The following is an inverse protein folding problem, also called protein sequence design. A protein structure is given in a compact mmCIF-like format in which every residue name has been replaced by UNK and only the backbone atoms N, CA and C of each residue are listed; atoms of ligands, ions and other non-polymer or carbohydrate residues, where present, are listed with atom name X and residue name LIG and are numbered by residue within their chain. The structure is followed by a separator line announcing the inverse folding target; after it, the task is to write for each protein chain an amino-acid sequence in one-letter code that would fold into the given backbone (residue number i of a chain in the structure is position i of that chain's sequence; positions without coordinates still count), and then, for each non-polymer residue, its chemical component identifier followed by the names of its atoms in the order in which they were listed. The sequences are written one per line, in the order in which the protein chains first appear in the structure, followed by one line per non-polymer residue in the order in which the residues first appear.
data_IF_004954029776
#
_entry.id   IF_004954029776
#
_cell.length_a   1.000
_cell.length_b   1.000
_cell.length_c   1.000
_cell.angle_alpha   90.00
_cell.angle_beta   90.00
_cell.angle_gamma   90.00
#
_symmetry.space_group_name_H-M   'P 1'
#
loop_
_entity.id
_entity.type
_entity.pdbx_description
1 polymer ?
#
# COMPACT_ATOMS: atom_id res chain seq x y z
N UNK A 1 -12.55 -20.36 -3.78
CA UNK A 1 -12.89 -19.08 -3.40
C UNK A 1 -11.21 -18.15 -3.56
N UNK A 2 -11.24 -17.41 -4.77
CA UNK A 2 -10.27 -16.74 -5.50
C UNK A 2 -9.10 -15.85 -4.65
N UNK A 3 -8.55 -16.23 -4.30
CA UNK A 3 -7.81 -15.13 -3.41
C UNK A 3 -6.89 -14.19 -4.44
N UNK A 4 -7.59 -12.68 -4.22
CA UNK A 4 -7.31 -12.26 -5.09
C UNK A 4 -6.35 -10.73 -5.13
N UNK A 5 -5.21 -10.56 -5.55
CA UNK A 5 -4.79 -9.73 -5.38
C UNK A 5 -5.23 -8.17 -6.11
N UNK A 6 -5.15 -7.39 -5.41
CA UNK A 6 -5.60 -5.88 -5.92
C UNK A 6 -4.69 -5.00 -5.81
N UNK A 7 -4.23 -4.01 -6.66
CA UNK A 7 -2.75 -3.33 -6.54
C UNK A 7 -3.68 -2.04 -7.09
N UNK A 8 -3.59 -0.74 -6.33
CA UNK A 8 -4.43 0.64 -6.54
C UNK A 8 -3.15 1.76 -6.57
N UNK A 9 -2.96 2.55 -7.68
CA UNK A 9 -2.29 3.61 -7.49
C UNK A 9 -2.90 4.80 -6.52
N UNK A 10 -3.16 4.53 -5.29
CA UNK A 10 -3.89 5.61 -4.53
C UNK A 10 -5.19 5.04 -3.92
N UNK A 11 -5.18 6.18 -2.78
CA UNK A 11 -6.24 5.56 -1.37
C UNK A 11 -7.35 5.23 -1.89
N UNK A 12 -8.62 5.96 -2.91
CA UNK A 12 -9.51 6.55 -3.56
C UNK A 12 -9.65 5.03 -4.48
N UNK A 13 -8.93 4.69 -5.28
CA UNK A 13 -9.33 3.09 -5.93
C UNK A 13 -8.94 2.19 -4.84
N UNK A 14 -8.54 2.09 -3.79
CA UNK A 14 -7.89 1.45 -2.84
C UNK A 14 -9.78 0.97 -2.18
N UNK A 15 -9.93 2.23 -1.75
CA UNK A 15 -11.70 2.08 -1.37
C UNK A 15 -12.79 2.03 -2.29
N UNK A 16 -12.51 1.69 -3.78
CA UNK A 16 -13.42 1.05 -4.03
C UNK A 16 -13.24 -0.27 -4.62
N UNK A 17 -11.74 -0.74 -4.40
CA UNK A 17 -12.01 -2.10 -4.58
C UNK A 17 -11.87 -2.90 -3.46
N UNK A 18 -12.40 -2.49 -2.44
CA UNK A 18 -12.89 -2.77 -0.39
C UNK A 18 -14.38 -3.41 -1.21
N UNK A 19 -14.56 -4.09 -1.40
CA UNK A 19 -16.18 -5.03 -1.87
C UNK A 19 -15.96 -5.87 -2.68
N UNK A 20 -15.20 -5.58 -3.94
CA UNK A 20 -15.20 -6.37 -4.99
C UNK A 20 -14.44 -8.01 -4.42
N UNK A 21 -13.13 -7.97 -3.58
CA UNK A 21 -12.69 -8.79 -2.63
C UNK A 21 -12.43 -8.48 -1.43
N UNK A 22 -12.69 -9.69 -0.87
CA UNK A 22 -11.87 -10.20 0.97
C UNK A 22 -10.51 -10.34 0.78
N UNK A 23 -9.51 -9.23 0.94
CA UNK A 23 -8.42 -9.54 0.91
C UNK A 23 -7.78 -10.12 2.57
N UNK A 24 -6.53 -10.94 2.72
CA UNK A 24 -6.43 -11.65 3.93
C UNK A 24 -5.43 -10.55 4.59
N UNK A 25 -5.08 -9.52 3.50
CA UNK A 25 -4.01 -8.26 4.43
C UNK A 25 -4.19 -6.86 3.46
N UNK A 26 -3.63 -5.73 3.79
CA UNK A 26 -3.60 -4.64 3.40
C UNK A 26 -2.56 -4.08 3.67
N UNK A 27 -1.56 -3.76 2.65
CA UNK A 27 -0.35 -2.97 2.38
C UNK A 27 -0.62 -1.90 2.26
N UNK A 28 -0.37 -0.54 2.87
CA UNK A 28 -0.67 0.78 2.79
C UNK A 28 0.14 1.51 2.62
N UNK A 29 1.11 2.19 1.46
CA UNK A 29 1.51 3.69 1.70
C UNK A 29 1.35 4.57 2.77
N UNK A 30 2.25 5.24 3.69
CA UNK A 30 1.77 5.93 4.87
C UNK A 30 2.10 7.82 3.84
N UNK A 31 2.64 7.87 3.08
CA UNK A 31 2.88 9.10 2.58
C UNK A 31 2.39 9.03 0.85
N UNK A 32 1.20 8.70 0.61
CA UNK A 32 0.83 8.99 -0.74
C UNK A 32 0.55 10.27 -1.42
N UNK A 33 1.05 10.99 -2.41
CA UNK A 33 0.22 12.17 -2.63
C UNK A 33 -1.31 12.15 -2.65
N UNK A 34 -2.04 13.18 -1.81
CA UNK A 34 -3.56 13.57 -2.27
C UNK A 34 -4.18 12.69 -1.13
N UNK A 35 -3.93 11.31 -0.82
CA UNK A 35 -4.82 10.67 0.36
C UNK A 35 -4.18 10.23 1.13
N UNK A 36 -3.75 10.45 2.52
CA UNK A 36 -2.52 9.88 3.90
C UNK A 36 -3.23 8.32 3.42
N UNK A 37 -2.13 7.16 3.93
CA UNK A 37 -2.44 5.90 3.82
C UNK A 37 -3.27 5.65 5.01
N UNK A 38 -3.15 6.44 5.95
CA UNK A 38 -4.08 6.39 7.38
C UNK A 38 -5.90 6.72 7.22
N UNK A 39 -5.98 7.82 5.98
CA UNK A 39 -7.72 7.45 5.83
C UNK A 39 -7.65 6.43 4.74
N UNK A 40 -6.94 5.71 4.34
CA UNK A 40 -7.30 4.41 3.73
C UNK A 40 -7.50 3.11 4.77
N UNK A 41 -6.78 2.86 5.59
CA UNK A 41 -6.70 2.60 6.88
C UNK A 41 -8.10 2.97 7.30
N UNK A 42 -8.69 3.93 8.34
CA UNK A 42 -9.56 4.09 8.69
C UNK A 42 -10.81 3.62 8.11
N UNK A 43 -10.87 3.86 6.76
CA UNK A 43 -11.79 3.55 5.87
C UNK A 43 -11.96 1.36 5.89
N UNK A 44 -10.62 0.85 6.04
CA UNK A 44 -10.68 -0.24 5.97
C UNK A 44 -11.18 -0.83 7.25
N UNK A 45 -10.98 -0.20 8.60
CA UNK A 45 -11.79 -0.55 9.66
C UNK A 45 -12.64 -1.12 9.83
N UNK A 46 -13.73 -1.07 9.06
CA UNK A 46 -14.98 -1.62 8.53
C UNK A 46 -14.81 -3.07 8.29
N UNK A 47 -13.70 -3.59 7.79
CA UNK A 47 -13.16 -5.22 8.41
C UNK A 47 -12.84 -5.52 9.48
N UNK A 48 -13.18 -6.05 10.11
CA UNK A 48 -12.57 -5.79 11.90
C UNK A 48 -11.73 -6.63 11.66
N UNK A 49 -11.36 -8.26 11.08
CA UNK A 49 -10.17 -8.92 11.11
C UNK A 49 -8.89 -8.86 10.24
N UNK A 50 -9.22 -7.78 9.16
CA UNK A 50 -8.35 -7.10 8.24
C UNK A 50 -6.81 -6.86 8.60
N UNK A 51 -5.77 -7.31 8.63
CA UNK A 51 -4.43 -6.82 9.04
C UNK A 51 -4.41 -5.69 7.93
N UNK A 52 -3.61 -4.70 8.50
CA UNK A 52 -3.22 -3.44 7.85
C UNK A 52 -1.70 -3.20 8.25
N UNK A 53 -0.80 -3.30 7.07
CA UNK A 53 0.36 -3.00 7.25
C UNK A 53 1.06 -2.01 6.56
N UNK A 54 1.69 -0.58 7.41
CA UNK A 54 1.96 0.22 6.83
C UNK A 54 2.98 0.55 6.34
N UNK A 55 3.83 0.88 4.78
CA UNK A 55 5.30 0.52 4.36
C UNK A 55 5.48 1.63 3.69
N UNK A 56 6.15 2.32 4.39
CA UNK A 56 6.97 3.94 3.79
C UNK A 56 8.03 3.80 3.23
N UNK A 57 8.60 4.08 2.46
CA UNK A 57 10.52 4.53 2.18
C UNK A 57 10.65 5.73 2.97
N UNK A 58 11.57 5.13 3.92
CA UNK A 58 12.11 5.93 4.65
C UNK A 58 13.74 6.42 3.39
N UNK A 59 13.55 7.28 2.43
CA UNK A 59 14.52 7.64 2.03
C UNK A 59 15.93 7.37 2.38
N UNK A 60 16.43 7.03 3.34
CA UNK A 60 17.87 6.97 3.88
C UNK A 60 18.16 7.00 2.40
N UNK A 61 18.55 7.99 1.76
CA UNK A 61 19.10 7.20 0.02
C UNK A 61 20.49 7.23 0.13
N UNK A 62 21.36 7.26 1.32
CA UNK A 62 22.93 6.80 1.07
C UNK A 62 22.56 5.57 1.40
N UNK A 63 21.79 4.78 2.10
CA UNK A 63 22.03 3.66 3.29
C UNK A 63 21.71 2.16 2.05
N UNK A 64 20.68 2.39 0.92
CA UNK A 64 20.30 1.23 0.45
C UNK A 64 21.10 1.36 -0.82
N UNK A 65 21.58 2.82 -1.57
CA UNK A 65 22.78 2.85 -2.20
C UNK A 65 23.76 1.97 -2.14
N UNK A 66 24.36 1.64 -0.81
CA UNK A 66 25.21 0.80 -0.70
C UNK A 66 25.02 -0.82 -0.40
N UNK A 67 24.04 -1.22 -0.55
CA UNK A 67 23.43 -2.32 -0.25
C UNK A 67 23.30 -2.68 -1.66
N UNK A 68 22.27 -2.23 -2.35
CA UNK A 68 21.62 -3.04 -3.94
C UNK A 68 22.06 -2.04 -5.00
N UNK A 69 22.30 -2.85 -6.01
CA UNK A 69 22.41 -1.86 -7.32
C UNK A 69 21.51 -1.17 -7.55
N UNK A 70 21.85 0.03 -8.35
CA UNK A 70 20.93 1.25 -8.71
C UNK A 70 19.89 0.77 -9.76
N UNK A 71 18.65 0.41 -9.39
CA UNK A 71 17.56 0.11 -10.00
C UNK A 71 17.62 0.96 -11.51
N UNK A 72 17.84 0.47 -12.54
CA UNK A 72 17.70 1.12 -14.06
C UNK A 72 15.85 1.49 -14.29
N UNK A 73 15.66 2.68 -13.91
CA UNK A 73 14.60 3.17 -14.53
C UNK A 73 14.03 2.86 -16.00
N UNK A 74 13.63 2.08 -16.14
CA UNK A 74 13.23 1.93 -17.77
C UNK A 74 11.86 2.69 -17.93
N UNK A 75 12.30 3.88 -18.70
CA UNK A 75 11.73 4.35 -19.83
C UNK A 75 10.65 3.77 -20.67
#
# INVERSE_FOLDING_TARGET
MATGRVITEGGATATEAIGAVTPDAAILDFAMPGMSGADVARRLRRLPDLPVIFASGYSETAAVSRTLPPVAESL
#
